data_IF_760187784233
#
_entry.id   IF_760187784233
#
_cell.length_a   1.000
_cell.length_b   1.000
_cell.length_c   1.000
_cell.angle_alpha   90.00
_cell.angle_beta   90.00
_cell.angle_gamma   90.00
#
_symmetry.space_group_name_H-M   'P 1'
#
loop_
_entity.id
_entity.type
_entity.pdbx_description
1 polymer ?
#
# COMPACT_ATOMS: atom_id res chain seq x y z
N UNK A 1 11.22 10.74 17.83
CA UNK A 1 10.14 10.05 17.14
C UNK A 1 10.36 10.52 15.57
N UNK A 2 10.20 8.92 14.54
CA UNK A 2 10.00 8.61 13.51
C UNK A 2 8.99 8.91 12.90
N UNK A 3 8.40 9.64 12.53
CA UNK A 3 6.99 9.50 11.80
C UNK A 3 7.20 9.18 10.22
N UNK A 4 6.05 8.31 9.76
CA UNK A 4 5.53 7.87 8.70
C UNK A 4 5.11 9.34 7.66
N UNK A 5 5.73 9.34 6.55
CA UNK A 5 5.30 10.68 5.60
C UNK A 5 4.18 10.09 4.91
N UNK A 6 3.20 10.47 5.08
CA UNK A 6 1.43 10.47 4.27
C UNK A 6 1.66 11.32 3.13
N UNK A 7 2.24 10.88 1.81
CA UNK A 7 1.92 12.00 1.02
C UNK A 7 0.58 11.83 0.26
N UNK A 8 -0.49 13.26 0.39
CA UNK A 8 -1.55 13.12 -0.63
C UNK A 8 -1.36 13.56 -2.05
N UNK A 9 -1.56 12.72 -3.12
CA UNK A 9 -1.67 12.83 -4.43
C UNK A 9 -2.82 13.19 -4.78
N UNK A 10 -2.82 15.10 -5.94
CA UNK A 10 -4.30 14.57 -6.69
C UNK A 10 -3.33 13.98 -8.02
N UNK A 11 -4.14 13.11 -8.24
CA UNK A 11 -4.92 12.07 -9.48
C UNK A 11 -3.14 11.11 -9.38
N UNK A 12 -3.42 10.55 -8.57
CA UNK A 12 -3.31 8.97 -8.86
C UNK A 12 -3.98 8.46 -9.93
N UNK A 13 -3.88 8.35 -11.33
CA UNK A 13 -5.28 7.79 -12.11
C UNK A 13 -5.37 6.74 -11.90
N UNK A 14 -6.82 5.95 -12.02
CA UNK A 14 -7.14 5.08 -11.79
C UNK A 14 -6.71 3.99 -13.53
N UNK A 15 -6.44 4.53 -14.41
CA UNK A 15 -6.07 4.24 -15.77
C UNK A 15 -4.16 3.76 -15.30
N UNK A 16 -3.24 4.46 -14.80
CA UNK A 16 -2.50 4.00 -14.32
C UNK A 16 -2.23 2.85 -13.24
N UNK A 17 -3.36 3.04 -12.43
CA UNK A 17 -3.43 1.95 -11.60
C UNK A 17 -3.25 0.73 -11.91
N UNK A 18 -4.70 0.46 -13.11
CA UNK A 18 -5.34 -0.57 -13.60
C UNK A 18 -3.94 -1.11 -14.80
N UNK A 19 -3.19 -0.17 -15.51
CA UNK A 19 -2.08 -0.69 -16.78
C UNK A 19 -1.44 -1.62 -15.81
N UNK A 20 -0.61 -0.79 -14.51
CA UNK A 20 0.44 -1.23 -13.93
C UNK A 20 0.42 -2.64 -12.44
N UNK A 21 -1.01 -2.58 -12.76
CA UNK A 21 -1.50 -3.76 -12.22
C UNK A 21 -1.54 -4.87 -13.32
N UNK A 22 -1.98 -4.61 -14.48
CA UNK A 22 -2.22 -5.69 -15.35
C UNK A 22 -0.57 -6.00 -15.97
N UNK A 23 0.23 -5.20 -15.56
CA UNK A 23 1.79 -5.43 -16.37
C UNK A 23 2.20 -6.46 -14.95
N UNK A 24 2.37 -5.98 -13.53
CA UNK A 24 2.55 -6.44 -12.63
C UNK A 24 2.07 -7.75 -12.62
N UNK A 25 0.99 -8.40 -12.65
CA UNK A 25 0.13 -9.46 -13.01
C UNK A 25 1.06 -10.57 -14.38
N UNK A 26 0.91 -9.39 -15.10
CA UNK A 26 1.67 -10.11 -16.19
C UNK A 26 3.09 -10.54 -16.26
N UNK A 27 3.85 -9.66 -15.44
CA UNK A 27 5.40 -9.95 -15.01
C UNK A 27 5.50 -10.98 -13.84
N UNK A 28 4.28 -11.06 -13.04
CA UNK A 28 4.42 -12.04 -11.76
C UNK A 28 4.55 -13.49 -12.58
N UNK A 29 3.23 -13.57 -13.59
CA UNK A 29 3.05 -15.16 -14.23
C UNK A 29 4.57 -15.29 -15.09
N UNK A 30 4.97 -14.64 -15.54
CA UNK A 30 6.57 -14.43 -16.51
C UNK A 30 7.68 -15.05 -15.43
N UNK A 31 7.85 -14.83 -14.26
CA UNK A 31 8.70 -14.28 -13.33
C UNK A 31 8.61 -15.78 -12.42
N UNK A 32 7.85 -16.29 -12.05
CA UNK A 32 8.42 -17.52 -11.68
C UNK A 32 10.03 -18.35 -11.81
N UNK A 33 9.97 -18.37 -12.93
CA UNK A 33 11.54 -18.59 -13.43
C UNK A 33 12.53 -17.49 -13.82
N UNK A 34 12.94 -16.53 -13.39
CA UNK A 34 13.42 -15.24 -13.66
C UNK A 34 13.44 -14.34 -12.53
N UNK A 35 14.15 -14.70 -11.19
CA UNK A 35 14.30 -14.11 -10.38
C UNK A 35 15.55 -13.25 -10.86
N UNK A 36 15.63 -12.38 -11.60
CA UNK A 36 16.93 -10.91 -11.59
C UNK A 36 16.19 -9.98 -10.77
N UNK A 37 16.14 -9.21 -10.16
CA UNK A 37 16.80 -7.90 -9.59
C UNK A 37 16.10 -6.61 -10.60
N UNK A 38 14.92 -6.55 -10.49
CA UNK A 38 14.13 -5.19 -11.25
C UNK A 38 12.86 -4.90 -10.95
N UNK A 39 11.90 -5.97 -10.42
CA UNK A 39 11.11 -5.84 -9.87
C UNK A 39 10.76 -5.66 -8.47
N UNK A 40 10.09 -4.58 -7.99
CA UNK A 40 8.98 -4.97 -6.41
C UNK A 40 8.58 -6.33 -5.99
N UNK A 41 9.35 -6.44 -4.71
CA UNK A 41 8.74 -7.06 -4.16
C UNK A 41 7.27 -7.16 -3.45
N UNK A 42 6.08 -7.54 -3.30
CA UNK A 42 4.91 -7.10 -2.54
C UNK A 42 4.89 -7.84 -1.33
N UNK A 43 4.79 -7.06 0.11
CA UNK A 43 4.11 -7.49 0.93
C UNK A 43 2.60 -8.09 1.39
N UNK A 44 2.88 -8.77 1.84
CA UNK A 44 1.78 -9.61 2.53
C UNK A 44 0.45 -8.49 3.05
N UNK A 45 -0.40 -7.96 2.49
CA UNK A 45 -1.10 -7.17 3.08
C UNK A 45 -2.93 -7.72 3.28
N UNK A 46 -3.13 -7.17 4.04
CA UNK A 46 -4.72 -7.47 4.50
C UNK A 46 -5.13 -6.19 4.54
N UNK A 47 -6.64 -5.93 4.13
CA UNK A 47 -7.55 -4.85 4.08
C UNK A 47 -8.65 -5.09 4.62
N UNK A 48 -8.92 -4.42 5.71
CA UNK A 48 -10.33 -5.00 6.66
C UNK A 48 -10.92 -3.59 6.35
N UNK A 49 -12.35 -3.87 5.45
CA UNK A 49 -13.13 -2.91 5.68
C UNK A 49 -14.30 -2.91 6.80
N UNK A 50 -14.42 -1.71 7.49
CA UNK A 50 -15.67 -1.43 8.58
C UNK A 50 -16.71 -0.49 8.06
N UNK A 51 -17.71 -0.01 8.67
CA UNK A 51 -18.74 0.98 7.98
C UNK A 51 -18.37 2.36 7.85
N UNK A 52 -17.11 3.09 8.82
CA UNK A 52 -16.98 4.25 8.79
C UNK A 52 -15.23 4.06 8.34
N UNK A 53 -14.39 2.85 8.11
CA UNK A 53 -12.92 2.46 7.85
C UNK A 53 -12.93 1.79 7.28
N UNK A 54 -11.43 2.23 7.15
CA UNK A 54 -10.89 0.59 5.87
C UNK A 54 -9.49 0.72 7.01
N UNK A 55 -8.71 -0.34 7.03
CA UNK A 55 -7.86 -0.57 7.98
C UNK A 55 -7.09 -1.68 6.72
N UNK A 56 -5.75 -1.16 6.63
CA UNK A 56 -4.80 -1.56 5.67
C UNK A 56 -3.36 -2.26 6.35
N UNK A 57 -3.29 -3.71 6.76
CA UNK A 57 -2.17 -3.91 7.36
C UNK A 57 -1.07 -4.89 6.34
N UNK A 58 0.16 -4.42 6.22
CA UNK A 58 0.90 -5.00 5.95
C UNK A 58 2.66 -5.77 6.72
N UNK A 59 2.76 -6.42 6.30
CA UNK A 59 4.13 -7.48 6.73
C UNK A 59 5.40 -6.56 5.91
N UNK A 60 5.88 -5.71 7.06
CA UNK A 60 7.07 -5.22 6.51
C UNK A 60 8.56 -5.02 7.42
N UNK A 61 8.40 -6.86 7.99
CA UNK A 61 9.45 -6.51 9.06
C UNK A 61 11.25 -6.74 8.43
N UNK A 62 11.67 -5.80 9.24
CA UNK A 62 12.99 -5.42 9.10
C UNK A 62 13.58 -4.56 8.49
N UNK A 63 12.38 -3.26 8.17
CA UNK A 63 12.84 -2.42 7.31
C UNK A 63 12.43 -1.17 8.37
N UNK A 64 13.22 -0.40 8.11
CA UNK A 64 13.43 1.08 8.62
C UNK A 64 12.18 2.35 8.40
N UNK A 65 11.64 2.51 9.88
CA UNK A 65 10.47 3.19 9.48
C UNK A 65 10.68 4.96 8.30
N UNK A 66 11.70 5.16 8.26
CA UNK A 66 12.14 5.93 7.29
C UNK A 66 12.17 5.75 5.88
N UNK A 67 12.12 4.43 5.45
CA UNK A 67 12.64 3.57 4.19
C UNK A 67 10.72 3.32 4.47
N UNK A 68 10.37 3.51 4.83
CA UNK A 68 8.42 3.10 4.55
C UNK A 68 7.43 4.70 4.25
N UNK A 69 7.19 4.15 2.76
CA UNK A 69 6.26 5.26 1.81
C UNK A 69 4.64 5.18 1.75
N UNK A 70 4.02 5.86 2.23
CA UNK A 70 2.21 5.47 2.29
C UNK A 70 1.89 6.88 1.27
N UNK A 71 1.36 6.75 0.45
CA UNK A 71 1.36 7.96 -0.90
C UNK A 71 -0.43 7.40 -0.95
N UNK A 72 -1.49 8.30 -1.11
CA UNK A 72 -2.99 8.28 -1.24
C UNK A 72 -3.60 9.03 -1.77
N UNK A 73 -4.52 9.00 -2.25
CA UNK A 73 -5.70 9.99 -3.07
C UNK A 73 -7.17 9.34 -2.40
N UNK A 74 -8.13 10.29 -2.77
CA UNK A 74 -9.95 9.70 -2.43
C UNK A 74 -9.72 8.06 -2.90
N UNK A 75 -9.28 7.70 -3.56
CA UNK A 75 -9.57 6.26 -4.10
C UNK A 75 -8.60 5.44 -4.19
N UNK A 76 -7.13 5.78 -3.98
CA UNK A 76 -6.24 4.94 -4.54
C UNK A 76 -5.19 4.88 -2.58
N UNK A 77 -4.52 3.99 -2.75
CA UNK A 77 -3.37 3.82 -1.34
C UNK A 77 -2.37 3.06 -2.43
N UNK A 78 -1.26 3.80 -1.97
CA UNK A 78 0.05 3.40 -2.68
C UNK A 78 0.74 3.38 -1.03
N UNK A 79 1.45 2.01 -1.24
CA UNK A 79 2.91 1.47 -0.06
C UNK A 79 3.80 1.14 -0.95
N UNK A 80 5.29 2.07 -0.68
CA UNK A 80 5.98 1.91 -1.51
C UNK A 80 7.52 2.30 -0.20
N UNK A 81 8.79 1.36 -0.44
CA UNK A 81 9.93 1.42 0.55
C UNK A 81 10.53 0.68 -0.18
N UNK A 82 12.21 0.18 0.76
CA UNK A 82 13.08 -0.14 0.30
C UNK A 82 13.25 -0.90 1.78
N UNK A 83 13.36 -2.83 1.71
CA UNK A 83 13.81 -3.74 3.02
C UNK A 83 15.48 -3.52 2.27
N UNK A 84 16.38 -2.69 3.31
CA UNK A 84 18.07 -3.45 2.89
C UNK A 84 18.43 -4.28 3.24
N UNK A 85 19.27 -4.96 2.24
CA UNK A 85 20.08 -6.58 2.53
C UNK A 85 21.05 -6.14 3.89
N UNK A 86 20.90 -7.00 4.82
CA UNK A 86 21.63 -6.85 5.52
C UNK A 86 22.93 -7.44 5.40
N UNK A 87 23.88 -7.20 4.82
CA UNK A 87 25.52 -8.36 4.21
C UNK A 87 25.88 -8.88 5.78
N UNK A 88 25.81 -10.36 5.47
CA UNK A 88 26.66 -11.48 6.46
C UNK A 88 27.95 -10.98 6.59
N UNK A 89 28.52 -10.36 7.77
CA UNK A 89 29.86 -10.48 8.33
C UNK A 89 30.89 -11.81 7.27
N UNK A 90 30.29 -12.94 7.27
CA UNK A 90 31.27 -14.05 7.77
C UNK A 90 31.06 -14.33 5.85
N UNK A 91 31.91 -15.24 5.70
CA UNK A 91 32.00 -15.91 4.20
C UNK A 91 31.23 -17.06 4.48
N UNK A 92 30.15 -17.21 3.31
CA UNK A 92 29.30 -18.30 2.92
C UNK A 92 28.60 -18.18 2.09
N UNK A 93 27.52 -19.20 1.74
CA UNK A 93 26.76 -19.38 0.72
C UNK A 93 25.29 -19.23 1.09
N UNK A 94 23.99 -18.56 0.99
CA UNK A 94 23.12 -19.26 1.06
C UNK A 94 22.59 -20.81 0.78
N UNK A 95 22.10 -21.41 1.39
CA UNK A 95 21.51 -23.04 0.89
C UNK A 95 20.18 -22.16 1.31
N UNK A 96 19.25 -21.78 1.19
CA UNK A 96 17.78 -20.97 1.14
C UNK A 96 17.68 -19.48 1.32
N UNK A 97 17.30 -18.64 0.33
CA UNK A 97 16.88 -17.75 -0.09
C UNK A 97 15.57 -16.92 -0.62
N UNK A 98 14.67 -17.09 1.08
CA UNK A 98 13.47 -16.59 0.39
C UNK A 98 12.68 -15.39 0.84
N UNK A 99 14.08 -14.83 1.91
CA UNK A 99 13.06 -13.10 1.81
C UNK A 99 13.24 -12.49 0.92
N UNK A 100 12.58 -11.52 0.63
CA UNK A 100 12.70 -10.62 -0.47
C UNK A 100 13.57 -9.69 0.12
N UNK A 101 14.35 -8.71 -0.32
CA UNK A 101 15.06 -7.29 -0.19
C UNK A 101 14.81 -6.28 -1.72
N UNK A 102 15.09 -5.46 -1.22
CA UNK A 102 14.92 -4.04 -2.06
C UNK A 102 13.63 -3.40 -1.93
N UNK A 103 13.51 -2.93 -3.30
CA UNK A 103 12.55 -1.80 -3.62
C UNK A 103 11.07 -2.51 -3.62
N UNK A 104 10.04 -2.54 -2.55
CA UNK A 104 8.63 -2.97 -2.71
C UNK A 104 7.66 -2.25 -2.98
N UNK A 105 6.73 -2.28 -3.37
CA UNK A 105 4.98 -1.40 -3.89
C UNK A 105 4.06 -2.51 -3.62
N UNK A 106 2.89 -2.28 -3.63
CA UNK A 106 1.88 -2.66 -3.41
C UNK A 106 0.98 -0.95 -3.34
N UNK A 107 0.08 -1.09 -4.67
CA UNK A 107 -1.25 0.00 -5.20
C UNK A 107 -2.48 -1.27 -5.21
N UNK A 108 -3.25 -0.31 -4.46
CA UNK A 108 -4.69 -0.70 -4.03
C UNK A 108 -5.67 0.25 -4.44
N UNK A 109 -6.67 -0.29 -5.02
CA UNK A 109 -7.66 0.99 -5.43
C UNK A 109 -8.42 0.20 -4.60
N UNK A 110 -9.39 1.54 -3.36
CA UNK A 110 -10.13 1.73 -2.04
C UNK A 110 -11.69 0.94 -2.83
N UNK A 111 -12.52 0.21 -2.23
CA UNK A 111 -14.11 -0.03 -2.20
C UNK A 111 -14.44 1.57 -2.04
N UNK A 112 -14.13 2.44 -1.39
CA UNK A 112 -15.03 3.79 -1.01
C UNK A 112 -13.56 4.98 -0.81
N UNK A 113 -14.91 6.10 -0.88
CA UNK A 113 -13.71 6.97 -1.05
C UNK A 113 -13.11 7.45 0.81
N UNK A 114 -12.38 7.87 0.73
CA UNK A 114 -11.66 8.15 1.80
C UNK A 114 -11.28 9.13 2.16
N UNK A 115 -11.03 9.67 3.15
CA UNK A 115 -11.13 11.01 3.78
C UNK A 115 -9.18 11.53 4.30
N UNK A 116 -8.64 12.00 3.00
CA UNK A 116 -6.95 12.12 3.21
C UNK A 116 -6.80 12.69 4.04
N UNK A 117 -7.29 13.97 4.45
CA UNK A 117 -6.92 14.49 5.55
C UNK A 117 -6.83 13.56 7.32
N UNK A 118 -7.62 12.63 6.97
CA UNK A 118 -8.03 11.52 8.25
C UNK A 118 -7.26 10.85 8.02
N UNK A 119 -5.77 10.43 7.27
CA UNK A 119 -5.47 9.35 6.81
C UNK A 119 -4.04 9.46 8.04
N UNK A 120 -3.95 7.88 9.15
CA UNK A 120 -3.06 7.95 10.10
C UNK A 120 -2.23 6.27 9.48
N UNK A 121 -1.17 6.50 10.02
CA UNK A 121 -0.54 5.21 9.73
C UNK A 121 0.72 5.20 11.06
N UNK A 122 0.88 3.96 11.27
CA UNK A 122 1.51 2.98 12.79
C UNK A 122 2.48 2.25 12.31
N UNK A 123 3.69 2.35 12.70
CA UNK A 123 4.09 0.94 12.69
C UNK A 123 5.09 0.16 13.49
N UNK A 124 4.72 -0.69 13.81
CA UNK A 124 5.24 -1.42 15.49
C UNK A 124 5.29 -3.01 14.63
N UNK A 125 6.48 -3.41 15.58
CA UNK A 125 6.60 -5.53 15.17
C UNK A 125 7.14 -5.76 14.01
N UNK A 126 6.98 -4.89 12.86
CA UNK A 126 7.30 -4.93 11.04
C UNK A 126 6.14 -5.25 10.87
N UNK A 127 4.98 -4.77 11.57
CA UNK A 127 4.06 -4.27 11.54
C UNK A 127 3.23 -3.34 10.55
N UNK A 128 3.08 -2.63 9.39
CA UNK A 128 2.56 -1.03 9.14
C UNK A 128 1.44 -1.94 9.04
N UNK A 129 0.08 -0.55 10.04
CA UNK A 129 -1.02 -0.20 9.80
C UNK A 129 -1.52 1.03 9.14
N UNK A 130 -2.10 1.50 8.39
CA UNK A 130 -3.22 2.11 7.65
C UNK A 130 -4.73 2.67 7.85
N UNK A 131 -5.24 3.83 8.83
CA UNK A 131 -6.38 3.70 9.10
C UNK A 131 -7.04 4.46 7.70
N UNK A 132 -7.63 4.67 7.35
CA UNK A 132 -8.46 5.82 5.86
C UNK A 132 -9.92 5.57 6.20
N UNK A 133 -10.41 6.77 6.75
CA UNK A 133 -11.41 7.24 7.54
C UNK A 133 -12.51 7.18 5.99
N UNK A 134 -13.53 6.54 5.52
CA UNK A 134 -14.82 6.61 4.68
C UNK A 134 -15.15 7.72 4.74
N UNK A 135 -15.40 8.57 3.62
CA UNK A 135 -16.29 9.85 3.34
C UNK A 135 -17.83 8.79 3.28
N UNK A 136 -18.02 9.46 4.44
CA UNK A 136 -19.82 9.36 4.84
C UNK A 136 -20.38 10.52 3.57
N UNK A 137 -20.83 9.57 2.74
CA UNK A 137 -22.38 10.26 1.95
C UNK A 137 -23.43 10.51 2.89
N UNK A 138 -22.92 12.41 3.39
CA UNK A 138 -23.72 12.54 4.16
C UNK A 138 -24.92 13.28 3.53
N UNK A 139 -26.03 12.99 3.08
CA UNK A 139 -26.95 14.01 2.39
C UNK A 139 -27.32 13.12 1.24
N UNK A 140 -28.01 12.53 1.81
CA UNK A 140 -29.66 12.40 0.88
C UNK A 140 -30.58 13.46 1.53
N UNK A 141 -30.05 14.50 0.22
CA UNK A 141 -30.74 15.69 0.48
C UNK A 141 -32.94 15.61 -0.13
N UNK A 142 -33.02 15.34 0.59
CA UNK A 142 -34.98 15.13 0.13
C UNK A 142 -35.23 16.40 -0.81
N UNK A 143 -35.08 16.27 -1.53
CA UNK A 143 -35.51 17.43 -2.65
C UNK A 143 -37.42 17.26 -2.21
N UNK A 144 -38.51 18.22 -1.64
CA UNK A 144 -39.25 18.03 -1.38
C UNK A 144 -40.15 18.96 -2.47
N UNK A 145 -41.01 18.01 -3.46
CA UNK A 145 -40.93 18.27 -4.69
C UNK A 145 -42.89 18.45 -4.61
N UNK A 146 -42.86 19.87 -4.78
CA UNK A 146 -44.72 20.78 -4.37
C UNK A 146 -44.83 20.21 -5.76
N UNK A 147 -46.21 19.98 -5.79
CA UNK A 147 -47.34 20.15 -6.92
C UNK A 147 -47.53 21.02 -6.95
N UNK A 148 -47.75 21.52 -7.91
CA UNK A 148 -47.79 22.66 -8.66
C UNK A 148 -49.84 23.03 -8.22
#
# INVERSE_FOLDING_TARGET
MSNIKIRIGKNLSAVDTDFRRTIDSMFHMINTQFTFNRHAWRPHTNIFEMDREIVVTAELAGIDISDIHVETDQRTLKISGIRRERPYREEGSFLLAEIPSGYFERIFTLPSLIVTEAVTASYSDGILQIRLKKMTRDIIQSITVRSI
#
